data_IF_874825241517
#
_entry.id   IF_874825241517
#
_cell.length_a   1.000
_cell.length_b   1.000
_cell.length_c   1.000
_cell.angle_alpha   90.00
_cell.angle_beta   90.00
_cell.angle_gamma   90.00
#
_symmetry.space_group_name_H-M   'P 1'
#
loop_
_entity.id
_entity.type
_entity.pdbx_description
1 polymer ?
#
# COMPACT_ATOMS: atom_id res chain seq x y z
N UNK A 1 42.49 -16.98 18.53
CA UNK A 1 42.19 -16.62 17.46
C UNK A 1 40.68 -17.35 17.16
N UNK A 2 40.53 -18.72 17.55
CA UNK A 2 39.17 -19.14 17.31
C UNK A 2 37.69 -18.42 18.14
N UNK A 3 37.81 -18.03 19.08
CA UNK A 3 37.01 -17.34 19.97
C UNK A 3 35.84 -16.07 19.59
N UNK A 4 37.27 -15.01 18.35
CA UNK A 4 36.98 -14.27 17.78
C UNK A 4 36.41 -14.52 16.30
N UNK A 5 36.50 -15.31 15.67
CA UNK A 5 36.41 -15.94 14.69
C UNK A 5 34.52 -16.32 14.47
N UNK A 6 34.20 -17.19 15.90
CA UNK A 6 33.16 -18.09 16.66
C UNK A 6 31.97 -16.41 16.65
N UNK A 7 32.39 -15.45 17.01
CA UNK A 7 31.92 -14.50 17.80
C UNK A 7 31.76 -13.42 16.33
N UNK A 8 32.24 -13.49 15.20
CA UNK A 8 31.64 -12.63 14.00
C UNK A 8 30.64 -13.63 13.18
N UNK A 9 30.94 -15.13 13.35
CA UNK A 9 29.68 -15.58 12.71
C UNK A 9 28.51 -15.67 13.04
N UNK A 10 28.55 -16.08 14.73
CA UNK A 10 27.63 -15.47 15.49
C UNK A 10 27.00 -14.02 15.02
N UNK A 11 27.26 -13.00 14.96
CA UNK A 11 27.08 -11.65 14.69
C UNK A 11 26.61 -11.57 13.17
N UNK A 12 26.84 -11.93 12.22
CA UNK A 12 26.68 -12.59 10.63
C UNK A 12 25.45 -13.24 10.64
N UNK A 13 25.21 -13.96 11.34
CA UNK A 13 24.09 -14.70 11.45
C UNK A 13 22.59 -14.31 12.11
N UNK A 14 22.77 -12.99 12.95
CA UNK A 14 21.96 -12.86 13.70
C UNK A 14 21.83 -11.20 12.81
N UNK A 15 22.50 -10.34 11.85
CA UNK A 15 22.13 -9.63 11.07
C UNK A 15 21.61 -10.50 10.08
N UNK A 16 21.97 -11.50 9.51
CA UNK A 16 21.28 -12.22 8.08
C UNK A 16 19.39 -12.83 8.80
N UNK A 17 19.00 -12.98 10.35
CA UNK A 17 18.24 -13.31 10.78
C UNK A 17 17.09 -11.81 10.57
N UNK A 18 18.18 -10.61 11.45
CA UNK A 18 17.15 -9.49 11.55
C UNK A 18 16.74 -8.74 10.11
N UNK A 19 17.90 -9.24 8.95
CA UNK A 19 17.67 -8.68 7.56
C UNK A 19 16.23 -9.51 7.01
N UNK A 20 16.35 -10.75 7.15
CA UNK A 20 15.12 -11.42 6.75
C UNK A 20 13.71 -11.34 8.06
N UNK A 21 13.73 -10.98 8.68
CA UNK A 21 12.66 -10.54 9.41
C UNK A 21 12.08 -8.96 9.24
N UNK A 22 13.32 -8.23 8.78
CA UNK A 22 12.32 -6.84 8.20
C UNK A 22 11.89 -6.76 6.37
N UNK A 23 12.53 -7.88 6.13
CA UNK A 23 12.11 -8.56 5.05
C UNK A 23 10.61 -8.79 4.83
N UNK A 24 10.38 -9.83 5.50
CA UNK A 24 9.06 -10.44 6.45
C UNK A 24 7.95 -9.34 6.92
N UNK A 25 8.45 -8.56 7.51
CA UNK A 25 7.61 -7.44 8.18
C UNK A 25 7.26 -6.54 6.67
N UNK A 26 7.84 -6.11 6.06
CA UNK A 26 7.47 -4.98 4.89
C UNK A 26 6.72 -5.48 4.19
N UNK A 27 6.77 -7.08 3.91
CA UNK A 27 5.74 -8.00 3.45
C UNK A 27 4.32 -8.07 3.90
N UNK A 28 4.12 -7.78 5.22
CA UNK A 28 3.16 -8.11 5.92
C UNK A 28 2.56 -6.38 6.14
N UNK A 29 3.40 -5.47 6.07
CA UNK A 29 2.78 -3.96 6.13
C UNK A 29 1.45 -3.63 4.92
N UNK A 30 2.17 -4.33 3.44
CA UNK A 30 1.50 -4.07 2.36
C UNK A 30 -0.44 -4.28 2.84
N UNK A 31 -0.44 -5.84 3.16
CA UNK A 31 -1.84 -6.45 3.51
C UNK A 31 -2.30 -5.38 4.65
N UNK A 32 -1.68 -4.75 5.76
CA UNK A 32 -2.34 -3.72 6.69
C UNK A 32 -1.93 -2.58 6.01
N UNK A 33 -1.42 -2.02 5.25
CA UNK A 33 -2.01 -0.68 4.81
C UNK A 33 -2.78 -0.47 3.46
N UNK A 34 -3.03 -2.02 3.48
CA UNK A 34 -4.84 -2.18 2.50
C UNK A 34 -5.60 -2.27 3.21
N UNK A 35 -5.38 -3.00 4.28
CA UNK A 35 -6.66 -3.26 5.13
C UNK A 35 -7.02 -1.94 5.68
N UNK A 36 -6.28 -1.17 5.90
CA UNK A 36 -6.26 0.26 6.67
C UNK A 36 -7.28 1.24 5.40
N UNK A 37 -6.92 1.00 3.89
CA UNK A 37 -7.09 1.77 3.14
C UNK A 37 -8.35 1.42 2.82
N UNK A 38 -9.00 -0.04 3.34
CA UNK A 38 -10.55 -0.01 2.50
C UNK A 38 -11.10 -0.02 3.35
N UNK A 39 -10.78 -0.28 4.66
CA UNK A 39 -11.62 0.42 5.87
C UNK A 39 -12.39 1.61 6.11
N UNK A 40 -11.29 2.50 5.65
CA UNK A 40 -11.21 4.39 5.27
C UNK A 40 -12.04 4.51 4.34
N UNK A 41 -11.70 3.90 3.04
CA UNK A 41 -12.57 4.29 2.20
C UNK A 41 -14.46 3.71 2.45
N UNK A 42 -14.13 2.40 2.15
CA UNK A 42 -15.74 2.04 2.96
C UNK A 42 -17.08 3.10 3.48
N UNK A 43 -15.96 3.09 4.97
CA UNK A 43 -16.51 4.18 5.69
C UNK A 43 -16.74 5.52 5.13
N UNK A 44 -16.23 6.01 4.31
CA UNK A 44 -16.34 7.56 3.52
C UNK A 44 -17.41 7.39 2.73
N UNK A 45 -16.89 6.07 1.43
CA UNK A 45 -18.07 6.02 0.74
C UNK A 45 -19.60 5.82 1.30
N UNK A 46 -19.08 4.69 2.69
CA UNK A 46 -20.35 4.27 3.04
C UNK A 46 -21.43 5.69 3.84
N UNK A 47 -20.40 6.88 4.05
CA UNK A 47 -20.84 8.23 3.84
C UNK A 47 -21.93 8.74 3.09
N UNK A 48 -21.10 8.91 1.78
CA UNK A 48 -21.42 9.35 0.90
C UNK A 48 -22.98 8.82 0.28
N UNK A 49 -22.81 7.39 0.50
CA UNK A 49 -23.95 6.70 -0.41
C UNK A 49 -25.17 6.93 0.93
N UNK A 50 -25.62 7.06 2.40
CA UNK A 50 -25.94 7.47 3.25
C UNK A 50 -26.59 9.19 2.90
N UNK A 51 -25.33 10.34 2.31
CA UNK A 51 -25.87 11.72 2.15
C UNK A 51 -27.17 11.50 0.94
N UNK A 52 -26.60 10.57 -0.07
CA UNK A 52 -26.95 10.50 -1.58
C UNK A 52 -28.41 10.24 -1.62
N UNK A 53 -28.58 9.14 -0.84
CA UNK A 53 -29.73 8.72 -0.28
C UNK A 53 -30.96 8.86 0.81
N UNK A 54 -30.41 9.57 1.66
CA UNK A 54 -31.25 10.44 2.95
C UNK A 54 -30.98 12.19 2.55
N UNK A 55 -30.18 12.72 1.89
CA UNK A 55 -30.30 14.29 1.48
C UNK A 55 -31.78 14.79 2.01
N UNK A 56 -33.00 13.88 1.11
CA UNK A 56 -34.05 14.64 0.67
C UNK A 56 -34.85 14.46 2.56
N UNK A 57 -34.57 13.23 2.71
CA UNK A 57 -35.41 13.33 4.09
C UNK A 57 -34.73 13.49 5.07
N UNK A 58 -33.28 14.18 5.18
CA UNK A 58 -32.35 14.90 6.35
C UNK A 58 -32.66 16.15 5.82
N UNK A 59 -33.74 17.15 4.67
CA UNK A 59 -33.82 18.37 4.35
C UNK A 59 -32.64 18.96 4.48
N UNK A 60 -31.57 18.31 3.86
CA UNK A 60 -30.07 18.91 3.29
C UNK A 60 -30.55 19.52 1.63
N UNK A 61 -30.22 20.64 1.70
CA UNK A 61 -30.37 21.40 0.31
C UNK A 61 -29.31 20.40 -0.74
N UNK A 62 -29.73 20.21 -2.21
CA UNK A 62 -29.11 19.66 -3.32
C UNK A 62 -28.05 20.36 -3.49
N UNK A 63 -27.66 21.45 -3.47
CA UNK A 63 -25.86 21.67 -3.45
C UNK A 63 -25.06 21.57 -2.25
N UNK A 64 -25.66 21.94 -1.25
CA UNK A 64 -24.83 20.59 0.04
C UNK A 64 -24.77 19.44 -0.23
N UNK A 65 -25.39 18.32 -0.89
CA UNK A 65 -25.18 17.20 -0.85
C UNK A 65 -24.94 16.90 -2.03
N UNK A 66 -24.48 17.61 -3.35
CA UNK A 66 -22.90 17.81 -4.03
C UNK A 66 -22.09 17.85 -3.79
N UNK A 67 -21.96 18.85 -3.05
CA UNK A 67 -20.69 19.03 -2.00
C UNK A 67 -19.92 18.43 -1.27
N UNK A 68 -20.77 17.87 -0.15
CA UNK A 68 -20.39 16.71 0.96
C UNK A 68 -20.13 15.38 -0.61
N UNK A 69 -21.04 15.00 -1.51
CA UNK A 69 -20.29 13.83 -2.29
C UNK A 69 -19.33 13.84 -2.56
N UNK A 70 -18.67 14.97 -3.39
CA UNK A 70 -17.61 15.41 -4.13
C UNK A 70 -16.48 16.13 -3.67
N UNK A 71 -16.33 16.54 -1.92
CA UNK A 71 -15.62 16.18 -1.07
C UNK A 71 -15.14 14.95 -0.16
N UNK A 72 -16.19 13.94 -0.07
CA UNK A 72 -15.76 12.42 0.18
C UNK A 72 -15.14 12.07 -0.91
N UNK A 73 -15.35 12.05 -2.31
CA UNK A 73 -14.84 11.63 -3.54
C UNK A 73 -13.15 12.11 -3.37
N UNK A 74 -12.48 13.37 -3.11
CA UNK A 74 -11.50 14.17 -3.04
C UNK A 74 -11.00 13.51 -1.81
N UNK A 75 -11.62 13.07 -0.93
CA UNK A 75 -10.96 12.27 0.59
C UNK A 75 -10.80 11.05 0.41
N UNK A 76 -11.60 10.22 -0.35
CA UNK A 76 -11.16 8.98 -0.69
C UNK A 76 -10.04 8.65 -1.83
N UNK A 77 -9.65 10.01 -2.91
CA UNK A 77 -8.52 9.88 -3.29
C UNK A 77 -7.30 10.51 -2.55
N UNK A 78 -7.58 11.10 -1.76
CA UNK A 78 -6.28 11.43 -0.64
C UNK A 78 -5.83 10.27 -0.18
N UNK A 79 -6.52 9.55 0.44
CA UNK A 79 -6.14 8.28 1.88
C UNK A 79 -5.59 6.96 0.73
N UNK A 80 -5.82 7.09 -0.78
CA UNK A 80 -5.85 6.49 -1.47
C UNK A 80 -4.37 6.63 -1.99
N UNK A 81 -3.93 8.02 -1.98
CA UNK A 81 -2.65 8.51 -2.96
C UNK A 81 -1.90 8.01 -1.63
N UNK A 82 -2.22 8.07 -0.46
CA UNK A 82 -1.18 8.03 1.13
C UNK A 82 -1.11 6.90 0.99
N UNK A 83 -2.22 5.33 0.52
CA UNK A 83 -2.12 3.91 0.26
C UNK A 83 -1.06 3.81 -0.15
N UNK A 84 -1.18 4.35 -1.96
CA UNK A 84 -0.21 4.19 -2.53
C UNK A 84 1.35 4.53 -2.44
N UNK A 85 1.85 5.59 -2.04
CA UNK A 85 3.15 5.98 -1.06
C UNK A 85 3.23 5.23 -0.07
N UNK A 86 2.71 4.58 0.68
CA UNK A 86 3.00 3.58 1.55
C UNK A 86 3.58 2.47 0.92
N UNK A 87 2.90 1.76 -0.43
CA UNK A 87 3.57 1.06 -0.98
C UNK A 87 4.52 1.08 -1.71
N UNK A 88 4.80 1.58 -2.39
CA UNK A 88 6.03 2.54 -3.05
C UNK A 88 6.81 2.78 -1.94
N UNK A 89 6.99 3.31 -0.90
CA UNK A 89 7.84 3.63 0.20
C UNK A 89 8.26 1.87 0.09
N UNK A 90 7.33 0.82 1.06
CA UNK A 90 7.65 -0.35 1.79
C UNK A 90 8.76 -1.15 0.22
N UNK A 91 8.15 -0.86 -1.06
CA UNK A 91 8.69 -1.43 -2.56
C UNK A 91 10.35 -1.12 -2.01
N UNK A 92 9.93 0.48 -2.01
CA UNK A 92 12.20 0.98 -1.88
C UNK A 92 12.86 0.32 -0.70
N UNK A 93 12.14 0.03 0.53
CA UNK A 93 12.72 -0.41 1.39
C UNK A 93 12.84 -1.93 1.25
N UNK A 94 12.15 -2.59 0.68
CA UNK A 94 12.37 -4.11 0.44
C UNK A 94 13.13 -4.44 -0.42
N UNK A 95 13.84 -3.84 -1.31
CA UNK A 95 14.65 -3.30 -2.99
C UNK A 95 16.05 -3.13 -1.56
N UNK A 96 16.09 -2.27 -0.80
CA UNK A 96 17.25 -1.78 -0.28
C UNK A 96 17.72 -3.31 0.98
N UNK A 97 16.84 -4.00 1.49
CA UNK A 97 17.02 -4.97 2.23
C UNK A 97 17.58 -6.17 1.31
N UNK A 98 16.70 -6.57 0.47
CA UNK A 98 17.16 -7.33 -0.90
C UNK A 98 18.96 -7.26 -1.35
N UNK A 99 19.05 -6.40 -1.07
CA UNK A 99 20.63 -5.71 -1.40
C UNK A 99 21.61 -6.78 -0.62
N UNK A 100 20.98 -5.65 0.51
CA UNK A 100 22.24 -6.23 1.84
C UNK A 100 22.51 -7.81 1.79
N UNK A 101 21.07 -8.10 1.60
CA UNK A 101 20.85 -9.75 1.84
C UNK A 101 21.44 -10.64 1.01
N UNK A 102 22.02 -9.92 -0.57
CA UNK A 102 22.09 -10.62 -1.44
C UNK A 102 24.09 -10.33 -1.39
N UNK A 103 24.40 -9.24 -0.77
CA UNK A 103 25.82 -8.50 -0.59
C UNK A 103 26.88 -9.20 0.69
N UNK A 104 25.88 -9.82 1.72
CA UNK A 104 26.01 -10.78 3.12
C UNK A 104 26.38 -11.84 1.99
N UNK A 105 25.22 -12.40 1.73
CA UNK A 105 25.36 -13.98 0.95
C UNK A 105 26.49 -13.92 -0.17
N UNK A 106 27.10 -13.09 -0.75
CA UNK A 106 28.04 -13.22 -1.65
C UNK A 106 29.54 -12.62 -0.68
N UNK A 107 29.37 -12.46 0.44
CA UNK A 107 30.38 -12.24 1.32
C UNK A 107 31.02 -13.44 2.26
N UNK A 108 29.67 -14.39 3.12
CA UNK A 108 30.22 -15.37 3.47
C UNK A 108 29.70 -16.87 3.00
N UNK A 109 29.08 -17.16 1.75
CA UNK A 109 29.21 -18.58 1.23
C UNK A 109 29.72 -18.33 0.15
N UNK A 110 29.55 -17.12 -1.09
CA UNK A 110 30.14 -17.90 -2.36
C UNK A 110 29.24 -16.66 -3.06
N UNK A 111 29.70 -15.84 -3.41
CA UNK A 111 29.24 -14.83 -4.74
C UNK A 111 28.15 -15.11 -5.75
N UNK A 112 27.35 -14.78 -6.17
CA UNK A 112 26.32 -15.23 -6.86
C UNK A 112 25.02 -16.02 -6.42
N UNK A 113 25.01 -17.08 -4.86
CA UNK A 113 24.14 -17.45 -4.67
C UNK A 113 22.59 -17.20 -5.00
N UNK A 114 22.53 -16.06 -4.61
CA UNK A 114 21.66 -15.49 -5.08
C UNK A 114 21.44 -13.95 -6.05
N UNK A 115 20.34 -14.01 -7.34
CA UNK A 115 20.22 -13.20 -7.83
C UNK A 115 19.60 -11.88 -7.03
N UNK A 116 20.20 -10.50 -7.79
CA UNK A 116 20.21 -9.45 -6.99
C UNK A 116 18.68 -9.07 -7.70
N UNK A 117 17.58 -8.08 -6.82
CA UNK A 117 16.64 -7.59 -7.29
C UNK A 117 16.44 -6.36 -8.52
N UNK A 118 15.89 -7.07 -9.72
CA UNK A 118 15.77 -6.46 -11.04
C UNK A 118 14.54 -5.75 -10.71
N UNK A 119 14.54 -4.21 -11.44
CA UNK A 119 13.06 -3.30 -11.29
C UNK A 119 12.25 -4.26 -12.12
N UNK A 120 13.03 -4.72 -13.26
CA UNK A 120 12.19 -5.23 -14.30
C UNK A 120 11.02 -6.18 -14.11
N UNK A 121 11.09 -7.10 -12.83
CA UNK A 121 10.58 -8.07 -12.63
C UNK A 121 8.95 -7.45 -11.43
N UNK A 122 8.81 -5.98 -11.86
CA UNK A 122 7.68 -5.81 -11.19
C UNK A 122 5.99 -6.71 -11.17
N UNK A 123 6.39 -7.17 -12.03
CA UNK A 123 4.79 -7.62 -12.53
C UNK A 123 4.84 -8.85 -11.91
N UNK A 124 6.08 -9.54 -11.02
CA UNK A 124 5.66 -10.79 -10.13
C UNK A 124 5.80 -9.94 -8.69
N UNK A 125 5.16 -8.88 -8.65
CA UNK A 125 5.38 -8.35 -6.89
C UNK A 125 3.87 -8.34 -7.00
N UNK A 126 3.27 -8.57 -5.76
CA UNK A 126 1.85 -8.42 -5.56
C UNK A 126 1.65 -6.83 -4.98
N UNK A 127 2.57 -6.21 -4.66
CA UNK A 127 2.21 -4.89 -4.50
C UNK A 127 2.26 -3.89 -5.78
N UNK A 128 2.37 -4.45 -6.59
CA UNK A 128 2.01 -3.49 -8.57
C UNK A 128 0.38 -3.88 -8.34
N UNK A 129 0.04 -4.99 -8.49
CA UNK A 129 -1.64 -5.74 -8.00
C UNK A 129 -1.95 -4.36 -6.73
N UNK A 130 -2.06 -4.63 -6.04
CA UNK A 130 -2.32 -3.24 -4.96
C UNK A 130 -2.61 -2.45 -5.42
N UNK A 131 -1.49 -1.71 -5.72
CA UNK A 131 -1.82 -0.39 -6.63
C UNK A 131 -2.35 -0.29 -7.89
N UNK A 132 -2.31 -1.19 -8.54
CA UNK A 132 -3.20 -0.80 -9.60
C UNK A 132 -5.22 -1.36 -9.20
N UNK A 133 -5.50 -2.24 -8.21
CA UNK A 133 -6.07 -1.96 -7.52
C UNK A 133 -7.06 -0.70 -6.78
N UNK A 134 -6.59 -0.60 -6.10
CA UNK A 134 -6.29 1.12 -5.64
C UNK A 134 -6.87 1.98 -6.38
N UNK A 135 -5.64 2.37 -7.75
CA UNK A 135 -6.27 3.34 -9.03
C UNK A 135 -7.65 2.55 -9.70
N UNK A 136 -7.73 0.99 -10.01
CA UNK A 136 -9.16 1.11 -10.26
C UNK A 136 -10.03 1.42 -9.35
N UNK A 137 -10.43 1.12 -8.32
CA UNK A 137 -11.21 1.41 -7.50
C UNK A 137 -11.60 3.13 -7.37
N UNK A 138 -10.72 3.94 -7.14
CA UNK A 138 -10.82 4.87 -7.52
C UNK A 138 -11.21 6.20 -8.57
N UNK A 139 -10.64 5.05 -10.57
CA UNK A 139 -11.18 5.53 -11.32
C UNK A 139 -13.02 5.02 -11.12
N UNK A 140 -13.26 3.70 -10.92
CA UNK A 140 -14.67 3.44 -10.46
C UNK A 140 -15.85 4.58 -10.04
N UNK A 141 -14.92 4.82 -9.11
CA UNK A 141 -15.74 5.20 -7.70
C UNK A 141 -15.75 6.90 -8.33
N UNK A 142 -14.82 7.51 -9.09
CA UNK A 142 -15.03 8.94 -9.52
C UNK A 142 -16.22 8.82 -10.59
N UNK A 143 -16.61 7.74 -11.92
CA UNK A 143 -16.87 7.04 -12.57
C UNK A 143 -18.30 7.37 -12.19
N UNK A 144 -18.77 6.69 -11.55
CA UNK A 144 -19.90 6.40 -10.49
C UNK A 144 -20.26 7.42 -9.67
N UNK A 145 -19.61 8.57 -8.87
CA UNK A 145 -19.99 9.73 -9.02
C UNK A 145 -20.68 10.64 -9.72
N UNK A 146 -20.42 10.86 -11.12
CA UNK A 146 -20.13 11.84 -12.00
C UNK A 146 -21.34 11.23 -12.53
N UNK A 147 -21.66 9.80 -12.89
CA UNK A 147 -22.74 9.68 -13.77
C UNK A 147 -23.65 8.73 -13.05
N UNK A 148 -23.76 8.57 -12.40
CA UNK A 148 -24.97 7.85 -11.29
C UNK A 148 -25.35 8.88 -9.90
N UNK A 149 -24.60 9.09 -9.26
CA UNK A 149 -25.10 10.16 -8.06
C UNK A 149 -24.92 11.58 -8.56
N UNK A 150 -24.17 12.39 -9.24
CA UNK A 150 -24.18 13.78 -9.17
C UNK A 150 -25.50 14.25 -9.95
N UNK A 151 -25.62 13.72 -11.10
CA UNK A 151 -26.48 14.02 -11.90
C UNK A 151 -28.03 14.03 -11.23
N UNK A 152 -28.62 12.91 -10.15
CA UNK A 152 -29.76 12.62 -9.64
C UNK A 152 -29.54 13.32 -8.70
N UNK A 153 -28.75 14.39 -7.63
CA UNK A 153 -29.00 15.37 -6.69
C UNK A 153 -29.60 16.10 -7.14
N UNK A 154 -31.17 16.54 -7.32
CA UNK A 154 -31.43 18.14 -8.41
C UNK A 154 -32.03 17.96 -6.59
#
# INVERSE_FOLDING_TARGET
MTDLQERMTVFQLERYKFILQQLHATNENVHRYLAIFQTIATTILGGVLAVFFGYKRWGIDAETARTVITVGMWLVTAVAAFAILQVIVGILSWLDYRREECDLLDELVKPGVRARPLWKNFYRWYETYVVVFILTLIILTWVLANVAFLPRVK
#
